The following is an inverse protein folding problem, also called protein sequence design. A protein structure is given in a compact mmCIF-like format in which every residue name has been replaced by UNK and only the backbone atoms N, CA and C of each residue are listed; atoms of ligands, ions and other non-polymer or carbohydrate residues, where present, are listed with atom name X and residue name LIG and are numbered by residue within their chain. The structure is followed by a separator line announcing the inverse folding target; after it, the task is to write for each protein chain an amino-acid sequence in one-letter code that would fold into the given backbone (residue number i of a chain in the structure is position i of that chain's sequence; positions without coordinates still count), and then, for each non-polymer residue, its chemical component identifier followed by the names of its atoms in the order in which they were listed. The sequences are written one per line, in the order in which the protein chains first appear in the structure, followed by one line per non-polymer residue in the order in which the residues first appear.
data_IF_929834299010
#
_entry.id   IF_929834299010
#
_cell.length_a   1.000
_cell.length_b   1.000
_cell.length_c   1.000
_cell.angle_alpha   90.00
_cell.angle_beta   90.00
_cell.angle_gamma   90.00
#
_symmetry.space_group_name_H-M   'P 1'
#
loop_
_entity.id
_entity.type
_entity.pdbx_description
1 polymer ?
#
# COMPACT_ATOMS: atom_id res chain seq x y z
N UNK A 1 6.97 -11.07 -23.72
CA UNK A 1 6.64 -9.93 -22.82
C UNK A 1 7.40 -10.22 -21.39
N UNK A 2 8.34 -9.30 -21.10
CA UNK A 2 9.09 -9.65 -19.48
C UNK A 2 8.34 -9.28 -18.41
N UNK A 3 7.41 -8.77 -18.20
CA UNK A 3 6.19 -8.68 -17.03
C UNK A 3 4.89 -9.24 -17.50
N UNK A 4 5.11 -10.26 -16.28
CA UNK A 4 3.75 -10.79 -16.61
C UNK A 4 3.08 -10.46 -15.55
N UNK A 5 3.38 -9.91 -14.72
CA UNK A 5 2.58 -9.52 -13.26
C UNK A 5 2.58 -7.96 -12.75
N UNK A 6 1.71 -7.48 -12.60
CA UNK A 6 1.51 -5.85 -12.04
C UNK A 6 1.07 -5.87 -10.84
N UNK A 7 1.66 -5.51 -9.98
CA UNK A 7 1.40 -5.11 -8.56
C UNK A 7 1.42 -3.59 -7.89
N UNK A 8 0.44 -3.48 -7.59
CA UNK A 8 -0.52 -1.76 -6.63
C UNK A 8 -0.61 -1.95 -4.94
N UNK A 9 0.20 -1.39 -4.21
CA UNK A 9 -0.56 -1.19 -3.06
C UNK A 9 -0.94 -0.19 -3.06
N UNK A 10 -2.37 -0.16 -1.85
CA UNK A 10 -3.14 1.32 -2.09
C UNK A 10 -3.37 1.20 -0.71
N UNK A 11 -3.38 2.23 -0.21
CA UNK A 11 -4.24 3.07 1.00
C UNK A 11 -5.54 3.13 1.50
N UNK A 12 -6.27 2.55 0.19
CA UNK A 12 -7.45 2.61 0.19
C UNK A 12 -8.12 4.12 0.78
N UNK A 13 -7.29 5.25 -0.90
CA UNK A 13 -8.37 6.34 0.21
C UNK A 13 -8.61 6.45 -1.48
N UNK A 14 -9.52 8.17 -1.28
CA UNK A 14 -10.18 8.46 -2.79
C UNK A 14 -9.64 8.80 -3.42
N UNK A 15 -8.08 8.86 -3.01
CA UNK A 15 -7.23 10.19 -4.85
C UNK A 15 -6.31 8.53 -5.04
N UNK A 16 -6.21 7.48 -5.03
CA UNK A 16 -5.48 6.69 -5.66
C UNK A 16 -6.48 6.03 -6.79
N UNK A 17 -7.52 6.65 -7.35
CA UNK A 17 -8.31 6.30 -8.46
C UNK A 17 -7.51 6.19 -9.82
N UNK A 18 -6.32 7.40 -9.85
CA UNK A 18 -5.67 7.54 -10.91
C UNK A 18 -4.91 6.47 -11.26
N UNK A 19 -4.04 6.04 -9.83
CA UNK A 19 -3.49 4.69 -9.73
C UNK A 19 -3.70 3.34 -10.09
N UNK A 20 -5.12 3.02 -10.06
CA UNK A 20 -5.80 1.87 -9.92
C UNK A 20 -5.84 2.40 -11.82
N UNK A 21 -6.35 2.85 -12.43
CA UNK A 21 -6.84 3.31 -14.04
C UNK A 21 -5.52 3.11 -14.64
N UNK A 22 -4.62 3.50 -14.30
CA UNK A 22 -3.38 3.36 -14.99
C UNK A 22 -2.65 2.02 -15.05
N UNK A 23 -2.87 1.66 -13.44
CA UNK A 23 -2.81 -0.28 -13.53
C UNK A 23 -3.32 -1.02 -14.42
N UNK A 24 -4.55 -1.25 -14.55
CA UNK A 24 -5.55 -1.18 -15.45
C UNK A 24 -4.97 -1.80 -16.90
N UNK A 25 -5.01 -0.32 -17.15
CA UNK A 25 -4.21 0.40 -18.27
C UNK A 25 -3.28 -0.63 -18.70
N UNK A 26 -1.96 -0.55 -18.19
CA UNK A 26 -0.94 -1.60 -18.17
C UNK A 26 -1.14 -2.51 -18.24
N UNK A 27 -2.04 -3.14 -17.31
CA UNK A 27 -2.09 -4.71 -17.58
C UNK A 27 -2.78 -4.95 -18.43
N UNK A 28 -3.44 -4.52 -19.18
CA UNK A 28 -4.20 -4.68 -20.62
C UNK A 28 -3.21 -4.60 -21.39
N UNK A 29 -2.95 -3.46 -21.90
CA UNK A 29 -1.36 -3.55 -22.96
C UNK A 29 -0.40 -4.61 -22.72
N UNK A 30 -0.23 -5.00 -21.57
CA UNK A 30 1.03 -6.22 -21.32
C UNK A 30 0.55 -7.10 -21.25
N UNK A 31 -0.93 -7.41 -21.51
CA UNK A 31 -1.38 -9.04 -20.89
C UNK A 31 -0.84 -9.41 -19.67
N UNK A 32 -0.86 -8.89 -18.29
CA UNK A 32 0.14 -9.22 -17.30
C UNK A 32 -1.40 -9.45 -16.28
N UNK A 33 -1.18 -10.33 -15.22
CA UNK A 33 -1.87 -9.82 -14.34
C UNK A 33 -1.53 -9.16 -13.32
N UNK A 34 -3.05 -8.56 -12.71
CA UNK A 34 -2.94 -7.32 -12.20
C UNK A 34 -3.29 -8.01 -10.77
N UNK A 35 -2.65 -7.56 -9.73
CA UNK A 35 -3.26 -7.75 -8.20
C UNK A 35 -2.82 -6.67 -7.07
N UNK A 36 -4.02 -6.56 -6.51
CA UNK A 36 -3.83 -4.93 -5.83
C UNK A 36 -3.57 -5.71 -4.45
N UNK A 37 -3.06 -5.06 -3.50
CA UNK A 37 -2.84 -4.90 -1.98
C UNK A 37 -2.60 -3.99 -0.85
N UNK A 38 -3.41 -4.02 0.41
CA UNK A 38 -3.63 -3.35 1.14
C UNK A 38 -2.20 -3.60 2.57
N UNK A 39 -1.69 -3.09 2.32
CA UNK A 39 -0.64 -2.88 3.73
C UNK A 39 -0.93 -2.41 4.74
N UNK A 40 -1.39 -3.12 5.96
CA UNK A 40 -1.78 -2.14 7.22
C UNK A 40 -0.78 -2.31 8.55
N UNK A 41 -0.13 -1.41 8.76
CA UNK A 41 0.82 -1.05 9.95
C UNK A 41 0.36 -1.41 10.81
N UNK A 42 0.64 -2.45 11.75
CA UNK A 42 0.57 -2.64 12.90
C UNK A 42 1.12 -2.18 13.91
N UNK A 43 2.15 -1.13 13.66
CA UNK A 43 2.70 -0.34 15.03
C UNK A 43 1.65 1.16 14.35
N UNK A 44 1.31 1.41 13.61
CA UNK A 44 0.32 2.49 13.13
C UNK A 44 -0.26 3.06 14.50
N UNK A 45 -0.33 4.07 15.22
CA UNK A 45 -0.96 4.55 16.16
C UNK A 45 -0.17 4.25 17.52
N UNK A 46 0.38 3.01 17.45
CA UNK A 46 1.11 3.04 18.54
C UNK A 46 2.07 4.09 18.91
N UNK A 47 2.00 5.12 19.64
CA UNK A 47 2.80 6.17 20.12
C UNK A 47 4.32 5.42 20.54
N UNK A 48 5.54 5.56 19.82
CA UNK A 48 6.56 5.05 20.40
C UNK A 48 6.72 4.92 22.03
N UNK A 49 7.06 4.03 22.68
CA UNK A 49 7.08 3.58 23.59
C UNK A 49 8.39 4.09 24.53
N UNK A 50 9.40 5.14 23.78
CA UNK A 50 10.93 5.67 24.07
C UNK A 50 10.79 5.66 25.33
N UNK A 51 10.34 5.08 26.52
CA UNK A 51 10.88 4.49 27.53
C UNK A 51 11.10 5.98 28.80
N UNK A 52 9.58 6.88 28.63
CA UNK A 52 9.61 7.42 29.36
C UNK A 52 9.57 6.65 30.87
N UNK A 53 10.62 7.12 31.64
CA UNK A 53 9.80 6.90 33.16
C UNK A 53 8.94 7.61 33.55
N UNK A 54 8.33 6.48 33.82
CA UNK A 54 6.62 7.15 34.77
C UNK A 54 6.81 8.36 35.27
N UNK A 55 6.67 9.13 35.13
CA UNK A 55 6.98 10.29 36.09
C UNK A 55 6.26 10.22 37.51
N UNK A 56 7.40 10.14 38.54
CA UNK A 56 7.71 10.11 39.43
C UNK A 56 6.77 11.08 40.55
N UNK A 57 6.50 9.92 41.42
CA UNK A 57 5.94 10.74 42.76
C UNK A 57 4.09 10.96 42.55
#
# INVERSE_FOLDING_TARGET
MPYKKILIALECTDDENNVIEEAIRLAGTLNADLSAFHVNDPAAGKAHDDGQPAPGK
#
